data_IF_427906010407
#
_entry.id   IF_427906010407
#
_cell.length_a   1.000
_cell.length_b   1.000
_cell.length_c   1.000
_cell.angle_alpha   90.00
_cell.angle_beta   90.00
_cell.angle_gamma   90.00
#
_symmetry.space_group_name_H-M   'P 1'
#
loop_
_entity.id
_entity.type
_entity.pdbx_description
1 polymer ?
#
# COMPACT_ATOMS: atom_id res chain seq x y z
N UNK A 1 1.40 27.83 20.89
CA UNK A 1 1.49 26.76 20.82
C UNK A 1 0.84 25.65 20.12
N UNK A 2 0.19 25.89 18.87
CA UNK A 2 -0.75 24.99 18.41
C UNK A 2 -0.05 24.54 16.82
N UNK A 3 0.85 24.06 16.62
CA UNK A 3 1.79 24.20 14.88
C UNK A 3 2.09 22.92 14.77
N UNK A 4 2.03 22.00 15.80
CA UNK A 4 3.10 20.75 15.30
C UNK A 4 2.28 19.58 15.15
N UNK A 5 1.18 19.59 15.40
CA UNK A 5 -0.10 18.25 15.94
C UNK A 5 -0.89 17.70 14.12
N UNK A 6 -0.58 18.79 13.51
CA UNK A 6 -1.46 18.77 11.86
C UNK A 6 -0.90 18.00 10.88
N UNK A 7 0.49 17.80 11.12
CA UNK A 7 1.59 17.17 10.13
C UNK A 7 1.81 15.33 10.23
N UNK A 8 1.36 15.13 11.36
CA UNK A 8 1.29 13.26 10.56
C UNK A 8 0.32 12.59 10.38
N UNK A 9 -0.89 13.68 10.06
CA UNK A 9 -2.17 12.86 9.61
C UNK A 9 -2.35 12.98 7.97
N UNK A 10 -1.62 13.53 7.59
CA UNK A 10 -1.23 13.68 6.02
C UNK A 10 -0.27 12.73 5.34
N UNK A 11 0.79 12.41 5.89
CA UNK A 11 1.52 11.72 5.44
C UNK A 11 1.03 10.16 5.08
N UNK A 12 0.02 9.64 5.98
CA UNK A 12 -0.58 8.44 5.72
C UNK A 12 -1.87 8.34 5.16
N UNK A 13 -2.51 9.72 4.30
CA UNK A 13 -3.16 9.01 2.84
C UNK A 13 -2.75 9.46 1.81
N UNK A 14 -1.35 9.92 1.85
CA UNK A 14 -0.46 9.55 0.54
C UNK A 14 -0.40 8.41 -0.29
N UNK A 15 -0.23 7.49 0.50
CA UNK A 15 0.48 6.45 0.07
C UNK A 15 -0.50 5.12 0.15
N UNK A 16 -1.84 5.59 -0.06
CA UNK A 16 -2.98 4.40 -0.60
C UNK A 16 -2.98 4.88 -2.11
N UNK A 17 -2.64 5.92 -2.97
CA UNK A 17 -3.23 6.29 -4.44
C UNK A 17 -2.04 5.77 -5.82
N UNK A 18 -0.47 5.57 -4.68
CA UNK A 18 0.43 5.44 -5.50
C UNK A 18 0.68 4.02 -5.35
N UNK A 19 -0.10 3.04 -4.83
CA UNK A 19 0.46 1.64 -4.76
C UNK A 19 0.88 0.46 -5.73
N UNK A 20 0.16 1.03 -6.96
CA UNK A 20 0.71 0.31 -7.86
C UNK A 20 1.78 0.72 -9.22
N UNK A 21 2.64 1.95 -8.83
CA UNK A 21 3.48 2.41 -9.63
C UNK A 21 5.12 2.31 -8.59
N UNK A 22 5.06 2.10 -7.82
CA UNK A 22 6.06 2.41 -6.79
C UNK A 22 6.96 0.67 -6.27
N UNK A 23 5.85 -0.23 -6.35
CA UNK A 23 6.37 -1.86 -6.00
C UNK A 23 7.23 -2.22 -7.25
N UNK A 24 8.13 -1.29 -7.95
CA UNK A 24 9.10 -1.90 -9.13
C UNK A 24 10.30 -1.34 -8.72
N UNK A 25 10.22 -0.30 -8.76
CA UNK A 25 11.56 0.43 -7.98
C UNK A 25 12.48 0.07 -6.99
N UNK A 26 12.09 -0.43 -5.80
CA UNK A 26 12.33 -0.44 -4.72
C UNK A 26 12.80 -2.11 -4.36
N UNK A 27 12.81 -3.05 -5.36
CA UNK A 27 13.26 -4.30 -5.39
C UNK A 27 15.22 -4.32 -6.24
N UNK A 28 15.59 -3.57 -6.46
CA UNK A 28 16.95 -3.59 -7.14
C UNK A 28 18.33 -3.06 -6.30
N UNK A 29 17.95 -2.21 -5.22
CA UNK A 29 19.22 -2.28 -4.26
C UNK A 29 18.15 -2.37 -2.57
N UNK A 30 19.27 -2.70 -2.03
CA UNK A 30 19.48 -2.77 -0.55
C UNK A 30 18.65 -4.45 0.04
N UNK A 31 19.29 -5.62 0.03
CA UNK A 31 19.20 -6.65 0.63
C UNK A 31 20.63 -6.75 1.53
N UNK A 32 20.67 -6.49 3.03
CA UNK A 32 22.22 -7.24 3.08
C UNK A 32 22.55 -8.74 3.49
N UNK A 33 23.10 -9.50 2.54
CA UNK A 33 23.45 -10.70 2.54
C UNK A 33 24.31 -11.30 4.17
N UNK A 34 23.78 -12.39 4.50
CA UNK A 34 25.04 -12.86 5.42
C UNK A 34 26.55 -13.08 5.47
N UNK A 35 27.30 -12.36 5.90
CA UNK A 35 28.37 -12.48 5.31
C UNK A 35 29.25 -13.97 5.67
N UNK A 36 29.20 -14.39 3.97
CA UNK A 36 30.32 -15.57 4.30
C UNK A 36 32.04 -15.34 4.18
N UNK A 37 32.27 -16.19 5.18
CA UNK A 37 33.87 -15.92 5.13
C UNK A 37 34.27 -16.49 4.42
N UNK A 38 35.84 -15.81 3.44
CA UNK A 38 36.07 -16.74 2.47
C UNK A 38 37.12 -17.96 3.27
N UNK A 39 37.19 -19.20 2.81
CA UNK A 39 38.22 -20.66 3.37
C UNK A 39 38.77 -20.58 1.42
N UNK A 40 40.42 -20.03 1.54
CA UNK A 40 41.11 -20.52 0.96
C UNK A 40 41.19 -21.76 0.26
N UNK A 41 41.18 -22.58 -0.62
CA UNK A 41 41.86 -23.45 -1.67
C UNK A 41 42.29 -23.25 -3.02
N UNK A 42 43.04 -23.91 -3.16
CA UNK A 42 44.36 -23.14 -4.43
C UNK A 42 44.39 -23.01 -5.96
N UNK A 43 44.79 -22.52 -6.68
CA UNK A 43 45.30 -22.21 -7.83
C UNK A 43 45.78 -23.40 -8.79
N UNK A 44 44.84 -23.53 -9.97
CA UNK A 44 46.00 -24.21 -10.82
C UNK A 44 45.78 -23.88 -12.00
N UNK A 45 46.87 -23.31 -12.59
CA UNK A 45 46.78 -22.74 -14.11
C UNK A 45 47.19 -23.58 -14.80
N UNK A 46 46.25 -23.29 -16.18
CA UNK A 46 46.24 -24.28 -16.98
C UNK A 46 46.04 -23.13 -18.45
N UNK A 47 46.94 -22.85 -19.43
CA UNK A 47 47.05 -22.70 -20.89
C UNK A 47 46.43 -22.39 -21.90
N UNK A 48 46.24 -21.02 -22.24
CA UNK A 48 45.48 -20.50 -23.62
C UNK A 48 46.44 -21.59 -24.99
N UNK A 49 45.48 -22.14 -26.10
CA UNK A 49 45.95 -21.31 -27.43
C UNK A 49 44.35 -20.48 -28.06
N UNK A 50 45.49 -19.21 -28.92
CA UNK A 50 44.91 -18.52 -30.08
C UNK A 50 44.19 -19.38 -30.91
N UNK A 51 42.82 -19.20 -31.13
CA UNK A 51 42.89 -19.55 -32.81
C UNK A 51 41.84 -18.70 -33.37
N UNK A 52 41.77 -18.13 -34.11
CA UNK A 52 40.88 -17.69 -35.59
C UNK A 52 39.09 -18.11 -35.35
N UNK A 53 39.39 -17.00 -35.79
CA UNK A 53 37.71 -17.03 -36.64
C UNK A 53 37.48 -17.53 -38.26
N UNK A 54 36.43 -17.95 -38.54
CA UNK A 54 36.21 -17.18 -39.94
C UNK A 54 34.17 -16.70 -39.57
N UNK A 55 34.30 -15.98 -40.55
CA UNK A 55 32.86 -16.06 -40.61
C UNK A 55 31.68 -16.48 -41.54
N UNK A 56 30.59 -16.70 -41.42
CA UNK A 56 29.85 -17.48 -41.53
C UNK A 56 28.45 -16.62 -41.93
N UNK A 57 27.70 -16.82 -43.01
CA UNK A 57 26.54 -15.63 -43.44
C UNK A 57 25.12 -15.67 -42.78
N UNK A 58 24.71 -14.79 -42.83
CA UNK A 58 23.26 -14.62 -42.28
C UNK A 58 22.40 -15.58 -42.66
N UNK A 59 21.87 -16.14 -41.23
CA UNK A 59 20.47 -17.10 -41.49
C UNK A 59 19.01 -15.57 -40.91
N UNK A 60 18.41 -15.45 -41.75
CA UNK A 60 17.55 -14.91 -41.90
C UNK A 60 16.29 -15.92 -41.06
N UNK A 61 16.35 -15.74 -39.85
CA UNK A 61 14.91 -16.34 -39.13
C UNK A 61 13.91 -15.97 -38.91
N UNK A 62 13.06 -16.31 -39.99
CA UNK A 62 11.54 -16.24 -40.49
C UNK A 62 10.95 -17.15 -39.27
N UNK A 63 10.34 -15.87 -38.82
CA UNK A 63 9.27 -16.38 -37.81
C UNK A 63 8.53 -17.04 -38.27
N UNK A 64 8.47 -18.24 -37.94
CA UNK A 64 7.36 -19.30 -38.15
C UNK A 64 5.83 -18.61 -37.22
N UNK A 65 5.02 -18.20 -37.90
CA UNK A 65 3.49 -18.29 -37.03
C UNK A 65 3.17 -19.32 -36.29
N UNK A 66 3.38 -20.26 -35.58
CA UNK A 66 3.12 -21.57 -35.27
C UNK A 66 2.57 -21.35 -34.26
N UNK A 67 1.12 -20.68 -34.04
CA UNK A 67 0.29 -20.82 -32.80
C UNK A 67 -0.29 -22.59 -32.93
N UNK A 68 0.42 -22.82 -31.61
CA UNK A 68 -0.14 -24.68 -31.50
C UNK A 68 -0.99 -24.13 -30.63
N UNK A 69 -3.03 -23.78 -30.98
CA UNK A 69 -3.49 -23.37 -30.49
C UNK A 69 -4.09 -25.23 -29.52
N UNK A 70 -3.61 -25.17 -28.12
CA UNK A 70 -4.48 -26.76 -27.78
C UNK A 70 -2.78 -27.42 -27.06
N UNK A 71 -1.94 -26.81 -26.52
CA UNK A 71 -0.96 -27.21 -25.96
C UNK A 71 -1.20 -27.01 -24.29
N UNK A 72 -0.58 -27.69 -23.46
CA UNK A 72 -1.00 -27.72 -21.84
C UNK A 72 -0.28 -26.31 -21.68
N UNK A 73 -1.18 -25.11 -20.98
CA UNK A 73 -0.13 -24.20 -20.24
C UNK A 73 0.57 -24.61 -19.49
N UNK A 74 2.01 -24.36 -19.20
CA UNK A 74 3.07 -25.05 -17.94
C UNK A 74 2.36 -24.58 -16.74
N UNK A 75 2.85 -25.17 -15.17
CA UNK A 75 2.83 -24.41 -14.23
C UNK A 75 2.67 -23.20 -14.35
N UNK A 76 1.70 -22.53 -12.72
CA UNK A 76 2.20 -21.10 -12.59
C UNK A 76 3.12 -20.52 -12.32
N UNK A 77 3.45 -19.75 -12.58
CA UNK A 77 4.88 -18.93 -12.10
C UNK A 77 4.58 -18.66 -10.42
N UNK A 78 6.45 -18.53 -9.87
CA UNK A 78 6.61 -18.48 -8.76
C UNK A 78 5.17 -17.24 -7.79
N UNK A 79 4.77 -15.89 -8.69
CA UNK A 79 4.69 -15.03 -8.31
C UNK A 79 3.26 -15.24 -8.47
N UNK A 80 2.37 -16.53 -8.71
CA UNK A 80 0.91 -16.74 -9.40
C UNK A 80 0.66 -18.02 -8.35
N UNK A 81 1.76 -18.73 -8.11
CA UNK A 81 1.82 -20.18 -6.61
C UNK A 81 1.17 -19.69 -5.76
N UNK A 82 -0.38 -20.75 -5.14
CA UNK A 82 -0.77 -20.40 -4.21
C UNK A 82 -1.31 -19.66 -3.74
N UNK A 83 -1.66 -18.44 -5.51
CA UNK A 83 -2.65 -17.17 -5.24
C UNK A 83 -3.95 -18.06 -5.69
N UNK A 84 -4.89 -16.78 -5.78
CA UNK A 84 -6.20 -17.22 -6.28
C UNK A 84 -6.58 -16.09 -7.32
N UNK A 85 -7.17 -16.44 -8.23
CA UNK A 85 -7.51 -15.54 -9.38
C UNK A 85 -8.47 -14.16 -9.03
N UNK A 86 -8.19 -13.24 -9.51
CA UNK A 86 -8.53 -11.73 -8.82
C UNK A 86 -9.52 -11.56 -10.19
N UNK A 87 -10.45 -11.15 -9.66
CA UNK A 87 -11.47 -10.11 -10.84
C UNK A 87 -12.45 -11.28 -11.37
N UNK A 88 -13.28 -10.61 -12.54
CA UNK A 88 -14.42 -11.21 -12.82
C UNK A 88 -14.61 -10.52 -14.19
N UNK A 89 -15.82 -11.46 -15.37
CA UNK A 89 -16.07 -10.66 -16.16
C UNK A 89 -17.42 -11.07 -16.46
N UNK A 90 -17.90 -9.93 -16.80
CA UNK A 90 -19.25 -9.69 -16.49
C UNK A 90 -19.96 -9.73 -18.40
N UNK A 91 -21.39 -9.95 -18.18
CA UNK A 91 -21.86 -10.30 -19.06
C UNK A 91 -22.94 -9.93 -19.26
N UNK A 92 -24.07 -8.81 -20.22
CA UNK A 92 -25.20 -8.38 -19.85
C UNK A 92 -26.63 -9.23 -20.31
N UNK A 93 -27.79 -9.22 -20.42
CA UNK A 93 -28.93 -9.43 -20.72
C UNK A 93 -28.87 -10.18 -22.22
N UNK A 94 -27.96 -9.67 -22.78
CA UNK A 94 -27.92 -9.77 -24.63
C UNK A 94 -26.87 -10.82 -24.89
N UNK A 95 -26.13 -10.46 -23.77
CA UNK A 95 -24.95 -11.56 -24.35
C UNK A 95 -23.37 -11.36 -24.41
N UNK A 96 -23.73 -9.71 -24.40
CA UNK A 96 -22.52 -8.95 -24.71
C UNK A 96 -21.17 -8.73 -23.42
N UNK A 97 -20.21 -8.27 -23.60
CA UNK A 97 -19.53 -8.04 -22.41
C UNK A 97 -19.78 -6.34 -21.57
N UNK A 98 -19.40 -6.98 -20.15
CA UNK A 98 -19.68 -5.53 -19.53
C UNK A 98 -18.53 -5.28 -19.28
N UNK A 99 -17.64 -4.14 -20.00
CA UNK A 99 -16.10 -4.24 -19.85
C UNK A 99 -16.29 -3.37 -17.79
N UNK A 100 -15.36 -3.53 -17.21
CA UNK A 100 -15.30 -3.36 -15.56
C UNK A 100 -14.25 -3.52 -15.11
N UNK A 101 -14.01 -2.53 -13.89
CA UNK A 101 -12.63 -2.72 -13.11
C UNK A 101 -12.37 -4.23 -12.90
N UNK A 102 -13.25 -5.13 -12.46
CA UNK A 102 -13.22 -6.46 -12.14
C UNK A 102 -12.57 -7.48 -13.34
N UNK A 103 -12.79 -6.60 -14.84
CA UNK A 103 -12.03 -7.51 -15.86
C UNK A 103 -10.90 -7.29 -15.74
N UNK A 104 -10.53 -5.73 -15.41
CA UNK A 104 -9.13 -5.07 -15.46
C UNK A 104 -8.16 -5.99 -14.88
N UNK A 105 -8.96 -6.31 -13.02
CA UNK A 105 -8.08 -7.24 -12.63
C UNK A 105 -7.76 -8.40 -12.58
N UNK A 106 -8.28 -8.96 -13.52
CA UNK A 106 -8.33 -10.42 -14.04
C UNK A 106 -6.97 -10.20 -15.12
N UNK A 107 -6.95 -9.07 -15.85
CA UNK A 107 -5.99 -9.37 -16.73
C UNK A 107 -4.75 -9.00 -16.11
N UNK A 108 -4.56 -7.77 -15.41
CA UNK A 108 -3.48 -7.76 -14.17
C UNK A 108 -3.29 -8.80 -12.96
N UNK A 109 -4.10 -9.83 -12.38
CA UNK A 109 -3.46 -11.06 -12.27
C UNK A 109 -2.85 -11.58 -12.81
N UNK A 110 -2.90 -12.11 -14.39
CA UNK A 110 -1.96 -12.28 -15.01
C UNK A 110 -0.46 -12.01 -15.51
N UNK A 111 -0.75 -10.78 -16.06
CA UNK A 111 0.11 -9.21 -15.62
C UNK A 111 1.29 -9.18 -15.12
N UNK A 112 0.47 -10.18 -13.60
CA UNK A 112 1.78 -9.55 -12.58
C UNK A 112 2.90 -10.60 -12.58
N UNK A 113 2.77 -11.35 -13.56
CA UNK A 113 4.25 -12.51 -14.05
C UNK A 113 4.96 -11.86 -14.86
N UNK A 114 4.58 -10.35 -15.39
CA UNK A 114 5.99 -10.24 -16.36
C UNK A 114 7.30 -10.02 -15.27
N UNK A 115 8.30 -10.92 -16.33
CA UNK A 115 9.87 -10.43 -15.98
C UNK A 115 9.68 -12.33 -15.63
N UNK A 116 8.64 -13.39 -15.09
CA UNK A 116 9.06 -14.47 -15.00
C UNK A 116 8.22 -14.86 -16.17
N UNK A 117 7.43 -15.03 -16.87
CA UNK A 117 7.09 -15.04 -18.41
C UNK A 117 6.81 -14.45 -18.97
N UNK A 118 7.17 -14.82 -20.75
CA UNK A 118 7.59 -14.00 -22.03
C UNK A 118 5.55 -13.55 -21.97
N UNK A 119 5.24 -12.44 -22.91
CA UNK A 119 4.03 -11.71 -22.85
C UNK A 119 3.40 -12.58 -23.49
N UNK A 120 3.46 -13.24 -24.67
CA UNK A 120 2.65 -14.39 -25.81
C UNK A 120 2.37 -15.19 -24.35
N UNK A 121 3.07 -15.83 -23.59
CA UNK A 121 2.52 -16.68 -22.26
C UNK A 121 1.57 -16.48 -21.74
N UNK A 122 1.87 -14.89 -21.21
CA UNK A 122 1.12 -14.46 -20.17
C UNK A 122 -0.29 -13.98 -20.95
N UNK A 123 -0.17 -13.84 -22.00
CA UNK A 123 -1.70 -13.43 -22.77
C UNK A 123 -3.01 -14.85 -23.13
N UNK A 124 -1.85 -15.91 -23.13
CA UNK A 124 -2.77 -17.08 -23.24
C UNK A 124 -3.06 -17.96 -22.30
N UNK A 125 -2.26 -17.40 -21.51
CA UNK A 125 -3.06 -17.52 -20.13
C UNK A 125 -4.10 -16.86 -19.67
N UNK A 126 -4.28 -15.69 -20.01
CA UNK A 126 -5.38 -15.07 -19.87
C UNK A 126 -6.79 -15.09 -20.76
N UNK A 127 -6.26 -15.84 -21.58
CA UNK A 127 -7.48 -16.25 -23.34
C UNK A 127 -7.77 -17.65 -22.76
N UNK A 128 -6.79 -18.52 -21.83
CA UNK A 128 -7.10 -19.92 -21.10
C UNK A 128 -8.10 -19.28 -20.12
N UNK A 129 -8.11 -18.45 -19.20
CA UNK A 129 -9.13 -18.40 -17.98
C UNK A 129 -10.46 -17.30 -18.54
N UNK A 130 -10.29 -16.83 -19.73
CA UNK A 130 -11.54 -15.95 -20.34
C UNK A 130 -12.21 -17.53 -20.88
N UNK A 131 -11.86 -18.30 -21.33
CA UNK A 131 -12.25 -19.70 -22.24
C UNK A 131 -12.37 -20.39 -21.27
N UNK A 132 -12.33 -20.50 -19.83
CA UNK A 132 -13.12 -21.34 -18.88
C UNK A 132 -13.91 -20.65 -18.21
N UNK A 133 -13.94 -19.57 -18.22
CA UNK A 133 -15.95 -18.98 -17.81
C UNK A 133 -16.93 -19.18 -19.00
N UNK A 134 -16.62 -19.55 -20.04
CA UNK A 134 -17.55 -20.27 -20.49
C UNK A 134 -18.55 -19.11 -21.35
N UNK A 135 -17.88 -18.20 -21.53
CA UNK A 135 -18.84 -16.83 -21.81
C UNK A 135 -19.73 -16.91 -23.61
N UNK A 136 -20.56 -16.28 -23.66
CA UNK A 136 -20.90 -16.39 -25.23
C UNK A 136 -20.30 -15.77 -26.16
N UNK A 137 -20.14 -16.34 -27.05
CA UNK A 137 -19.59 -16.04 -28.57
C UNK A 137 -18.80 -14.61 -28.66
N UNK A 138 -20.23 -13.89 -28.48
CA UNK A 138 -19.97 -12.10 -28.74
C UNK A 138 -19.03 -11.50 -27.38
N UNK A 139 -19.58 -12.16 -26.58
CA UNK A 139 -18.48 -11.49 -25.19
C UNK A 139 -17.34 -11.84 -25.16
N UNK A 140 -17.06 -13.27 -25.30
CA UNK A 140 -15.47 -13.99 -25.41
C UNK A 140 -14.72 -13.37 -26.59
N UNK A 141 -15.53 -12.68 -27.79
CA UNK A 141 -14.64 -11.35 -29.11
C UNK A 141 -14.09 -10.39 -28.40
N UNK A 142 -15.44 -9.95 -27.44
CA UNK A 142 -15.59 -8.73 -26.69
C UNK A 142 -14.01 -8.37 -26.29
N UNK A 143 -14.42 -9.20 -25.03
CA UNK A 143 -13.34 -9.62 -24.03
C UNK A 143 -11.57 -9.71 -24.37
N UNK A 144 -11.55 -10.58 -25.76
CA UNK A 144 -10.24 -10.79 -26.72
C UNK A 144 -9.63 -9.02 -27.02
N UNK A 145 -10.89 -8.90 -27.73
CA UNK A 145 -10.86 -7.40 -28.25
C UNK A 145 -10.16 -6.11 -26.90
N UNK A 146 -10.63 -6.28 -25.98
CA UNK A 146 -10.44 -5.59 -24.88
C UNK A 146 -9.17 -5.66 -24.33
N UNK A 147 -8.82 -6.93 -24.41
CA UNK A 147 -7.45 -7.36 -23.44
C UNK A 147 -6.31 -6.96 -24.40
N UNK A 148 -6.49 -6.83 -26.02
CA UNK A 148 -5.89 -6.93 -26.72
C UNK A 148 -5.10 -5.15 -26.85
N UNK A 149 -6.62 -4.44 -27.14
CA UNK A 149 -6.30 -2.65 -26.75
C UNK A 149 -5.61 -2.51 -25.07
N UNK A 150 -6.01 -3.03 -24.37
CA UNK A 150 -5.73 -3.06 -23.03
C UNK A 150 -4.15 -2.87 -22.70
N UNK A 151 -3.53 -4.33 -23.47
CA UNK A 151 -2.22 -4.68 -23.84
C UNK A 151 -1.62 -3.44 -24.63
N UNK A 152 -1.98 -3.06 -25.92
CA UNK A 152 -1.61 -1.80 -26.53
C UNK A 152 -1.80 -0.35 -25.31
N UNK A 153 -2.47 -0.27 -24.66
CA UNK A 153 -2.67 0.87 -23.65
C UNK A 153 -1.48 0.96 -22.76
N UNK A 154 -1.22 -0.42 -22.05
CA UNK A 154 -0.33 -0.26 -21.13
C UNK A 154 1.41 0.04 -22.12
N UNK A 155 1.76 -1.00 -23.53
CA UNK A 155 2.67 -0.03 -23.64
C UNK A 155 3.01 1.32 -24.26
N UNK A 156 2.03 2.12 -24.38
CA UNK A 156 1.91 2.99 -24.58
C UNK A 156 2.13 4.15 -23.55
N UNK A 157 1.22 3.60 -21.93
CA UNK A 157 1.81 4.13 -21.10
C UNK A 157 2.94 4.32 -20.37
N UNK A 158 3.78 2.76 -20.90
CA UNK A 158 4.97 2.94 -20.37
C UNK A 158 5.82 3.79 -21.72
N UNK A 159 5.90 4.21 -22.43
CA UNK A 159 6.52 5.08 -23.25
C UNK A 159 6.30 6.53 -22.91
N UNK A 160 5.41 6.58 -22.09
CA UNK A 160 4.65 8.35 -21.70
C UNK A 160 6.26 8.06 -20.22
N UNK A 161 5.98 7.15 -19.74
CA UNK A 161 7.11 6.92 -18.21
C UNK A 161 8.75 6.93 -18.87
N UNK A 162 9.01 6.72 -19.71
CA UNK A 162 10.24 6.40 -20.07
C UNK A 162 10.91 7.80 -21.31
N UNK A 163 10.04 8.18 -21.61
CA UNK A 163 10.88 9.31 -22.70
C UNK A 163 10.96 10.48 -21.69
N UNK A 164 11.00 10.62 -20.43
CA UNK A 164 11.81 11.32 -19.57
C UNK A 164 10.40 12.76 -19.62
N UNK A 165 9.48 12.91 -20.08
CA UNK A 165 8.68 13.59 -19.72
C UNK A 165 7.84 13.58 -18.54
N UNK A 166 7.43 12.40 -18.06
CA UNK A 166 6.42 12.01 -16.79
C UNK A 166 7.59 12.55 -15.84
N UNK A 167 9.15 12.81 -15.82
CA UNK A 167 9.58 13.49 -14.76
C UNK A 167 9.61 15.04 -14.38
N UNK A 168 8.60 15.79 -15.72
CA UNK A 168 8.54 17.23 -15.55
C UNK A 168 7.16 17.69 -15.67
N UNK A 169 6.49 16.70 -15.74
CA UNK A 169 5.10 16.36 -15.43
C UNK A 169 4.26 16.37 -14.30
N UNK A 170 3.53 17.41 -13.84
CA UNK A 170 3.09 17.37 -12.62
C UNK A 170 1.73 16.46 -12.71
N UNK A 171 1.45 16.15 -11.52
CA UNK A 171 0.28 14.89 -11.30
C UNK A 171 -0.90 15.13 -12.36
N UNK A 172 -1.35 16.30 -12.13
CA UNK A 172 -2.54 16.33 -12.58
C UNK A 172 -2.31 16.22 -14.33
N UNK A 173 -1.34 17.17 -15.00
CA UNK A 173 -1.05 16.65 -15.80
C UNK A 173 -0.49 15.32 -16.45
N UNK A 174 -0.37 14.63 -15.87
CA UNK A 174 -0.01 13.14 -15.90
C UNK A 174 -0.91 12.44 -16.35
N UNK A 175 -2.19 12.37 -14.91
CA UNK A 175 -3.22 11.84 -15.27
C UNK A 175 -4.01 12.33 -16.08
N UNK A 176 -4.00 13.60 -17.09
CA UNK A 176 -4.75 13.62 -17.92
C UNK A 176 -4.15 12.99 -19.28
N UNK A 177 -2.74 12.75 -19.05
CA UNK A 177 -2.16 12.12 -20.28
C UNK A 177 -2.46 10.86 -20.71
N UNK A 178 -2.38 10.37 -19.02
CA UNK A 178 -2.98 8.21 -19.01
C UNK A 178 -4.76 8.42 -19.33
N UNK A 179 -5.05 9.59 -19.23
CA UNK A 179 -6.57 9.07 -19.53
C UNK A 179 -7.32 9.73 -21.19
N UNK A 180 -6.10 10.27 -21.47
CA UNK A 180 -6.24 10.60 -23.04
C UNK A 180 -6.38 8.93 -23.55
N UNK A 181 -4.84 8.66 -23.05
CA UNK A 181 -4.13 7.15 -23.85
C UNK A 181 -5.19 6.58 -23.36
N UNK A 182 -6.13 5.94 -22.56
CA UNK A 182 -7.33 5.35 -22.02
C UNK A 182 -8.31 5.75 -23.07
N UNK A 183 -8.94 6.22 -23.04
CA UNK A 183 -9.87 6.55 -24.38
C UNK A 183 -9.35 6.22 -25.77
N UNK A 184 -8.01 6.56 -26.19
CA UNK A 184 -7.54 6.13 -27.47
C UNK A 184 -7.36 4.86 -27.65
N UNK A 185 -7.04 3.70 -26.88
CA UNK A 185 -6.69 2.82 -27.11
C UNK A 185 -7.90 1.95 -26.96
N UNK A 186 -8.49 2.32 -25.38
CA UNK A 186 -9.78 1.11 -25.05
C UNK A 186 -11.34 2.17 -25.41
N UNK A 187 -11.18 3.31 -26.04
CA UNK A 187 -12.83 3.78 -26.83
C UNK A 187 -13.60 3.61 -25.52
N UNK A 188 -14.74 2.99 -25.61
CA UNK A 188 -15.76 3.03 -25.04
C UNK A 188 -15.90 2.07 -24.04
N UNK A 189 -14.50 1.41 -23.67
CA UNK A 189 -14.21 0.35 -22.50
C UNK A 189 -13.64 1.49 -21.43
N UNK A 190 -12.94 2.07 -21.81
CA UNK A 190 -12.14 2.89 -20.87
C UNK A 190 -13.02 3.06 -19.48
N UNK A 191 -14.15 3.81 -19.82
CA UNK A 191 -14.41 4.05 -18.68
C UNK A 191 -14.82 2.96 -17.47
N UNK A 192 -15.74 2.05 -18.53
CA UNK A 192 -15.98 1.08 -17.27
C UNK A 192 -14.51 0.26 -16.66
N UNK A 193 -13.49 0.33 -17.31
CA UNK A 193 -12.32 -0.08 -16.81
C UNK A 193 -11.35 0.94 -15.10
N UNK A 194 -11.86 2.07 -15.82
CA UNK A 194 -11.10 2.75 -15.14
C UNK A 194 -11.98 3.69 -14.41
N UNK A 195 -13.24 3.85 -14.86
CA UNK A 195 -13.70 5.12 -14.45
C UNK A 195 -13.77 5.41 -13.07
N UNK A 196 -14.23 4.54 -12.40
CA UNK A 196 -13.85 4.27 -10.71
C UNK A 196 -12.46 5.05 -10.57
N UNK A 197 -11.32 5.08 -10.85
CA UNK A 197 -9.76 5.21 -10.28
C UNK A 197 -9.96 6.93 -11.10
N UNK A 198 -10.30 6.96 -11.94
CA UNK A 198 -10.19 8.78 -12.44
C UNK A 198 -11.01 9.37 -12.10
N UNK A 199 -12.28 9.14 -11.47
CA UNK A 199 -13.25 9.86 -10.23
C UNK A 199 -12.41 10.05 -9.48
N UNK A 200 -11.75 9.07 -8.43
CA UNK A 200 -11.15 9.28 -7.07
C UNK A 200 -9.71 9.97 -7.33
N UNK A 201 -8.66 10.07 -8.91
CA UNK A 201 -8.29 10.77 -9.64
C UNK A 201 -8.36 12.28 -9.30
N UNK A 202 -9.36 12.62 -10.03
CA UNK A 202 -9.90 13.66 -9.94
C UNK A 202 -10.47 14.87 -8.85
N UNK A 203 -10.77 13.99 -7.86
CA UNK A 203 -10.89 14.15 -6.40
C UNK A 203 -9.61 14.64 -5.87
N UNK A 204 -8.98 13.62 -5.80
CA UNK A 204 -7.30 13.75 -5.23
C UNK A 204 -6.48 15.18 -5.93
N UNK A 205 -7.01 15.17 -7.14
CA UNK A 205 -5.72 16.36 -7.66
C UNK A 205 -6.27 17.47 -7.02
N UNK A 206 -7.62 17.90 -6.98
CA UNK A 206 -8.43 18.81 -6.86
C UNK A 206 -8.28 19.28 -5.44
N UNK A 207 -8.41 18.11 -4.34
CA UNK A 207 -7.70 18.38 -2.60
C UNK A 207 -6.60 19.00 -3.30
N UNK A 208 -5.47 18.27 -3.50
CA UNK A 208 -4.28 19.11 -3.45
C UNK A 208 -3.73 20.67 -4.07
N UNK A 209 -5.12 21.27 -5.03
CA UNK A 209 -5.39 22.54 -5.37
C UNK A 209 -5.87 23.22 -4.13
N UNK A 210 -6.47 22.65 -3.80
CA UNK A 210 -7.41 23.53 -2.18
C UNK A 210 -6.03 23.53 -1.03
N UNK A 211 -5.20 22.27 -0.31
CA UNK A 211 -4.41 22.29 0.29
C UNK A 211 -3.52 23.77 -0.23
N UNK A 212 -3.58 23.83 -1.68
CA UNK A 212 -1.81 24.74 -1.57
C UNK A 212 -2.43 26.25 -2.12
N UNK A 213 -3.89 26.48 -1.80
CA UNK A 213 -4.30 27.41 -1.96
C UNK A 213 -4.46 28.15 -1.09
N UNK A 214 -2.97 29.56 -0.97
CA UNK A 214 -3.37 29.99 0.41
C UNK A 214 -4.27 31.25 0.17
N UNK A 215 -4.99 31.33 -0.76
CA UNK A 215 -6.17 32.76 -0.37
C UNK A 215 -7.49 31.80 0.36
N UNK A 216 -7.55 30.87 0.60
CA UNK A 216 -8.73 29.94 1.20
C UNK A 216 -8.62 30.21 2.85
N UNK A 217 -9.55 31.03 3.58
CA UNK A 217 -9.86 30.43 4.99
C UNK A 217 -9.58 28.92 5.08
N UNK A 218 -9.58 28.88 6.51
CA UNK A 218 -9.66 27.42 7.26
C UNK A 218 -10.91 27.13 6.56
N UNK A 219 -12.07 27.78 6.92
CA UNK A 219 -13.38 27.27 7.14
C UNK A 219 -13.94 26.80 5.44
N UNK A 220 -13.49 27.80 4.61
CA UNK A 220 -13.84 27.95 3.17
C UNK A 220 -13.00 26.89 2.62
N UNK A 221 -11.69 26.04 3.16
CA UNK A 221 -11.15 25.12 2.81
C UNK A 221 -12.03 23.70 3.29
N UNK A 222 -12.17 23.70 4.52
CA UNK A 222 -13.13 22.60 5.12
C UNK A 222 -14.11 22.63 3.93
N UNK A 223 -15.06 23.58 3.95
CA UNK A 223 -16.63 23.11 3.07
C UNK A 223 -16.14 22.81 1.94
N UNK A 224 -15.15 23.36 1.01
CA UNK A 224 -14.62 22.68 -0.44
C UNK A 224 -14.00 21.02 -0.22
N UNK A 225 -13.41 20.73 1.04
CA UNK A 225 -12.99 19.20 1.16
C UNK A 225 -14.25 18.93 1.27
N UNK A 226 -15.14 19.08 2.11
CA UNK A 226 -16.16 18.17 2.37
C UNK A 226 -17.35 18.11 0.88
N UNK A 227 -17.18 19.35 0.20
CA UNK A 227 -18.11 19.08 -0.95
C UNK A 227 -17.40 17.83 -1.96
N UNK A 228 -15.75 17.76 -1.70
CA UNK A 228 -14.97 16.83 -2.72
C UNK A 228 -15.16 15.46 -2.03
N UNK A 229 -15.30 15.20 -1.08
CA UNK A 229 -15.51 13.95 -0.82
C UNK A 229 -16.73 13.14 -1.09
N UNK A 230 -18.00 14.61 -1.54
CA UNK A 230 -19.34 13.74 -1.94
C UNK A 230 -18.61 13.26 -3.04
N UNK A 231 -17.98 13.65 -4.25
CA UNK A 231 -18.12 13.62 -5.83
C UNK A 231 -17.35 12.07 -5.53
N UNK A 232 -16.48 11.52 -4.35
CA UNK A 232 -16.01 10.27 -4.57
C UNK A 232 -17.29 9.31 -4.95
N UNK A 233 -16.97 7.94 -5.70
CA UNK A 233 -17.36 6.79 -6.38
C UNK A 233 -18.30 6.58 -4.25
N UNK A 234 -19.85 5.78 -4.51
CA UNK A 234 -20.15 5.82 -2.78
C UNK A 234 -19.66 4.66 -2.08
N UNK A 235 -19.40 3.39 -2.85
CA UNK A 235 -18.36 2.44 -1.74
C UNK A 235 -16.83 3.09 -1.66
N UNK A 236 -16.07 3.62 -2.50
CA UNK A 236 -15.12 4.74 -2.04
C UNK A 236 -15.19 5.52 -0.59
N UNK A 237 -16.17 5.96 -0.52
CA UNK A 237 -16.73 7.00 0.62
C UNK A 237 -17.02 6.47 1.21
N UNK A 238 -17.68 5.02 1.33
CA UNK A 238 -17.68 4.45 2.56
C UNK A 238 -17.02 3.51 2.91
N UNK A 239 -15.50 3.43 1.85
CA UNK A 239 -14.89 2.40 2.25
C UNK A 239 -13.57 3.14 3.51
N UNK A 240 -13.22 4.64 3.06
CA UNK A 240 -12.99 5.77 3.92
C UNK A 240 -13.28 6.01 5.07
N UNK A 241 -14.48 6.00 4.92
CA UNK A 241 -15.58 6.61 6.30
C UNK A 241 -15.14 5.17 7.40
N UNK A 242 -15.24 4.23 6.71
CA UNK A 242 -15.14 3.03 7.52
C UNK A 242 -13.76 2.89 8.26
N UNK A 243 -12.49 3.23 7.45
CA UNK A 243 -11.24 3.25 7.86
C UNK A 243 -10.97 4.22 8.42
N UNK A 244 -11.38 5.55 8.80
CA UNK A 244 -11.27 6.49 9.69
C UNK A 244 -12.35 6.78 11.03
N UNK A 245 -13.16 5.68 11.29
CA UNK A 245 -14.63 5.60 12.28
C UNK A 245 -13.89 5.60 12.96
N UNK A 246 -12.84 4.41 13.54
CA UNK A 246 -12.37 4.34 15.09
C UNK A 246 -11.44 5.98 15.71
N UNK A 247 -10.99 6.48 14.33
CA UNK A 247 -10.16 7.76 14.53
C UNK A 247 -10.69 8.80 15.06
N UNK A 248 -12.34 8.60 14.43
CA UNK A 248 -13.18 9.70 14.98
C UNK A 248 -13.85 9.31 16.38
N UNK A 249 -14.07 8.05 16.42
CA UNK A 249 -14.63 7.64 17.92
C UNK A 249 -13.81 8.13 18.87
N UNK A 250 -12.17 7.99 18.50
CA UNK A 250 -11.23 8.41 19.64
C UNK A 250 -11.07 9.88 19.89
N UNK A 251 -11.59 10.98 18.67
CA UNK A 251 -11.82 11.91 18.74
C UNK A 251 -12.52 12.40 19.69
N UNK A 252 -13.71 12.01 19.42
CA UNK A 252 -15.30 12.42 20.08
C UNK A 252 -15.28 11.75 21.60
N UNK A 253 -14.41 10.87 21.64
CA UNK A 253 -14.16 10.45 23.32
C UNK A 253 -13.06 11.32 24.02
N UNK A 254 -12.02 11.53 23.19
CA UNK A 254 -11.11 12.69 23.87
C UNK A 254 -12.04 14.17 24.34
N UNK A 255 -12.76 14.43 23.34
CA UNK A 255 -13.33 15.79 23.76
C UNK A 255 -14.48 15.60 24.66
N UNK A 256 -15.38 14.60 24.45
CA UNK A 256 -15.97 14.31 25.86
C UNK A 256 -14.77 14.35 27.00
N UNK A 257 -14.07 13.64 27.62
CA UNK A 257 -12.85 14.00 28.41
C UNK A 257 -12.57 15.24 28.89
N UNK A 258 -12.21 15.66 27.67
CA UNK A 258 -11.63 16.93 28.03
C UNK A 258 -12.81 17.93 28.72
N UNK A 259 -14.13 17.39 27.80
CA UNK A 259 -15.54 18.35 28.77
C UNK A 259 -15.83 17.75 30.08
N UNK A 260 -15.11 16.67 30.52
CA UNK A 260 -15.78 16.09 32.10
C UNK A 260 -17.09 15.29 32.15
N UNK A 261 -16.38 14.44 31.10
CA UNK A 261 -17.58 13.31 30.77
C UNK A 261 -17.19 12.35 31.96
N UNK A 262 -17.81 11.51 32.57
CA UNK A 262 -17.45 10.66 33.57
C UNK A 262 -17.23 9.19 32.81
N UNK A 263 -17.15 8.09 33.41
CA UNK A 263 -17.00 6.92 33.06
C UNK A 263 -18.06 6.28 32.15
N UNK A 264 -19.52 6.43 33.20
CA UNK A 264 -20.71 5.95 32.78
C UNK A 264 -21.16 6.85 31.54
N UNK A 265 -20.93 8.19 31.59
CA UNK A 265 -21.23 8.63 29.50
C UNK A 265 -20.50 8.15 28.89
N UNK A 266 -18.95 7.85 28.95
CA UNK A 266 -18.21 7.25 27.68
C UNK A 266 -19.05 5.94 27.74
N UNK A 267 -19.07 4.97 28.66
CA UNK A 267 -19.70 3.70 28.64
C UNK A 267 -21.06 4.01 27.43
N UNK A 268 -21.80 4.57 27.81
CA UNK A 268 -23.42 5.43 26.88
C UNK A 268 -23.01 5.35 26.03
N UNK A 269 -21.85 6.61 25.86
CA UNK A 269 -21.64 6.66 24.55
C UNK A 269 -21.48 5.58 23.39
N UNK A 270 -20.31 4.58 24.22
CA UNK A 270 -19.70 3.13 23.22
C UNK A 270 -20.38 2.34 23.08
N UNK A 271 -21.49 2.44 24.01
CA UNK A 271 -23.07 1.51 23.46
C UNK A 271 -23.59 1.74 22.71
N UNK A 272 -23.93 2.72 22.34
CA UNK A 272 -24.27 3.78 21.58
C UNK A 272 -23.76 3.62 19.69
N UNK A 273 -22.69 3.72 20.02
CA UNK A 273 -21.95 3.99 18.76
C UNK A 273 -20.71 2.77 18.21
N UNK A 274 -20.37 1.85 18.57
CA UNK A 274 -19.79 0.59 18.58
C UNK A 274 -20.76 -0.87 19.49
N UNK A 275 -21.50 -0.78 19.93
CA UNK A 275 -22.30 -1.55 20.71
C UNK A 275 -21.64 -2.39 22.02
N UNK A 276 -22.52 -3.39 22.57
CA UNK A 276 -21.66 -3.94 23.87
C UNK A 276 -20.70 -4.27 24.12
N UNK A 277 -20.08 -5.47 22.78
CA UNK A 277 -19.44 -6.12 23.05
C UNK A 277 -17.54 -5.59 22.54
N UNK A 278 -18.18 -4.26 21.64
CA UNK A 278 -16.78 -3.67 21.53
C UNK A 278 -16.93 -2.42 22.58
N UNK A 279 -17.32 -2.38 23.73
CA UNK A 279 -17.41 -1.28 24.98
C UNK A 279 -16.63 -2.41 25.59
N UNK A 280 -17.21 -3.49 25.93
CA UNK A 280 -16.62 -4.26 26.69
C UNK A 280 -15.15 -4.54 26.50
N UNK A 281 -14.69 -4.20 25.50
CA UNK A 281 -13.20 -5.00 24.66
C UNK A 281 -12.33 -3.23 25.22
N UNK A 282 -12.98 -2.26 24.96
CA UNK A 282 -12.49 -0.86 25.03
C UNK A 282 -11.83 -0.49 26.54
N UNK A 283 -12.93 -0.73 27.36
CA UNK A 283 -12.93 -0.72 28.64
C UNK A 283 -11.70 -1.42 29.64
N UNK A 284 -12.10 -2.52 28.68
CA UNK A 284 -10.78 -3.92 29.08
C UNK A 284 -9.56 -3.08 28.68
N UNK A 285 -9.81 -2.77 27.69
CA UNK A 285 -8.38 -2.03 27.51
C UNK A 285 -7.78 -0.69 27.96
N UNK A 286 -8.71 -0.05 28.03
CA UNK A 286 -8.71 1.20 29.18
C UNK A 286 -7.77 0.92 30.65
N UNK A 287 -8.74 -0.35 30.98
CA UNK A 287 -7.72 -0.81 32.30
C UNK A 287 -6.63 -1.27 32.21
N UNK A 288 -5.92 -2.32 31.31
CA UNK A 288 -5.00 -2.36 31.31
C UNK A 288 -3.60 -1.14 30.70
N UNK A 289 -4.34 0.12 30.09
CA UNK A 289 -3.57 0.97 29.70
C UNK A 289 -3.22 1.87 31.40
N UNK A 290 -4.86 2.24 31.69
CA UNK A 290 -4.44 2.98 33.36
C UNK A 290 -3.47 1.88 34.15
N UNK A 291 -3.43 0.70 34.29
CA UNK A 291 -2.58 -0.22 35.08
C UNK A 291 -1.31 0.03 34.34
N UNK A 292 -0.84 -0.26 32.96
CA UNK A 292 0.95 -0.21 32.55
C UNK A 292 0.95 1.76 32.82
N UNK A 293 0.12 2.21 32.73
CA UNK A 293 0.72 3.81 33.47
C UNK A 293 0.96 4.06 34.53
N UNK A 294 0.61 3.42 35.62
CA UNK A 294 0.73 3.24 37.18
C UNK A 294 2.03 3.11 37.47
N UNK A 295 1.86 1.56 37.00
CA UNK A 295 2.94 0.87 36.86
C UNK A 295 4.41 1.59 36.87
N UNK A 296 3.86 2.15 35.40
CA UNK A 296 5.19 2.91 34.47
C UNK A 296 5.91 4.09 35.72
N UNK A 297 4.74 4.44 35.89
CA UNK A 297 5.31 6.27 37.07
C UNK A 297 5.51 5.57 38.29
N UNK A 298 5.24 4.43 38.61
CA UNK A 298 5.78 3.91 40.02
C UNK A 298 6.92 3.35 40.21
N UNK A 299 7.20 2.69 38.40
CA UNK A 299 9.05 2.28 38.32
C UNK A 299 9.72 3.75 38.50
N UNK A 300 9.40 4.84 37.55
CA UNK A 300 10.28 5.85 37.52
C UNK A 300 10.42 6.69 38.75
N UNK A 301 9.32 6.88 39.37
CA UNK A 301 9.76 7.35 41.09
C UNK A 301 10.24 6.65 41.48
N UNK A 302 10.74 4.83 41.64
CA UNK A 302 11.60 4.40 42.42
C UNK A 302 13.11 4.70 41.82
N UNK A 303 12.94 4.30 40.78
CA UNK A 303 14.11 4.74 39.90
C UNK A 303 15.01 6.15 40.20
N UNK A 304 14.53 7.35 40.26
CA UNK A 304 14.45 8.48 40.77
C UNK A 304 15.01 8.19 42.17
N UNK A 305 14.25 8.05 43.06
CA UNK A 305 14.77 7.54 44.62
C UNK A 305 16.11 6.94 44.59
N UNK A 306 16.19 6.01 43.96
CA UNK A 306 17.46 4.95 43.89
C UNK A 306 18.55 5.87 43.28
N UNK A 307 18.51 7.33 42.78
CA UNK A 307 19.48 7.94 41.84
C UNK A 307 19.48 8.63 43.15
N UNK A 308 19.16 9.37 43.87
CA UNK A 308 18.81 10.12 45.13
C UNK A 308 19.87 9.24 46.22
N UNK A 309 19.78 8.35 46.82
CA UNK A 309 19.54 7.33 47.84
C UNK A 309 21.14 6.72 47.78
N UNK A 310 21.90 5.90 46.34
CA UNK A 310 22.62 4.96 45.90
C UNK A 310 24.07 6.03 45.39
N UNK A 311 24.68 6.56 45.97
CA UNK A 311 25.66 7.35 45.16
C UNK A 311 26.98 6.49 44.45
N UNK A 312 26.85 5.35 44.64
CA UNK A 312 27.79 4.41 43.89
C UNK A 312 27.09 3.97 42.13
N UNK A 313 27.50 4.32 41.75
CA UNK A 313 27.12 4.20 40.06
C UNK A 313 26.79 2.83 39.95
N UNK A 314 27.82 1.70 39.97
CA UNK A 314 27.56 0.40 39.89
C UNK A 314 26.40 -0.32 40.66
N UNK A 315 26.56 0.47 41.60
CA UNK A 315 25.21 -0.49 42.75
C UNK A 315 23.79 0.38 42.32
N UNK A 316 23.80 1.27 42.01
CA UNK A 316 22.63 1.73 41.58
C UNK A 316 22.12 1.31 39.87
N UNK A 317 23.42 0.94 39.33
CA UNK A 317 22.67 0.19 37.72
C UNK A 317 22.45 -0.86 38.28
N UNK A 318 22.89 -1.40 39.70
CA UNK A 318 22.14 -2.90 39.94
C UNK A 318 20.90 -3.15 40.15
N UNK A 319 20.65 -1.92 41.41
CA UNK A 319 19.42 -2.29 41.46
C UNK A 319 18.38 -1.54 40.83
N UNK A 320 18.30 -0.69 40.40
CA UNK A 320 17.51 -0.32 38.93
C UNK A 320 17.00 -1.65 38.02
N UNK A 321 18.41 -2.01 37.72
CA UNK A 321 17.99 -3.58 37.10
C UNK A 321 17.31 -4.33 37.36
N UNK A 322 17.09 -4.43 38.85
CA UNK A 322 16.75 -5.40 39.95
C UNK A 322 14.83 -4.75 39.79
N UNK A 323 14.68 -3.93 39.68
CA UNK A 323 13.54 -2.85 40.24
C UNK A 323 12.89 -3.24 38.41
N UNK A 324 13.82 -2.96 37.56
CA UNK A 324 12.95 -3.01 36.38
C UNK A 324 12.27 -4.74 35.73
N UNK A 325 13.32 -5.95 36.26
CA UNK A 325 12.97 -7.10 36.32
C UNK A 325 11.95 -7.63 37.36
N UNK A 326 11.78 -6.95 38.48
CA UNK A 326 10.56 -7.30 39.07
C UNK A 326 9.36 -6.41 38.77
N UNK A 327 9.34 -5.59 38.29
CA UNK A 327 8.50 -4.56 38.22
C UNK A 327 7.58 -5.27 36.64
N UNK A 328 7.84 -5.51 35.50
CA UNK A 328 7.88 -5.83 34.26
C UNK A 328 8.17 -7.07 33.85
N UNK A 329 7.76 -7.73 33.02
CA UNK A 329 8.12 -8.49 31.77
C UNK A 329 9.02 -8.44 31.02
N UNK A 330 9.45 -9.57 30.69
CA UNK A 330 10.77 -9.24 29.12
C UNK A 330 10.07 -8.49 27.97
N UNK A 331 8.95 -9.04 27.72
CA UNK A 331 7.86 -8.45 26.63
C UNK A 331 7.99 -6.46 27.04
N UNK A 332 7.47 -6.21 28.06
CA UNK A 332 7.37 -4.82 28.68
C UNK A 332 8.65 -4.30 29.14
N UNK A 333 9.56 -4.54 29.42
CA UNK A 333 10.70 -4.66 29.63
C UNK A 333 11.61 -3.49 28.05
N UNK A 334 11.26 -3.81 27.07
CA UNK A 334 11.31 -3.39 25.63
C UNK A 334 10.63 -1.92 25.51
N UNK A 335 9.29 -1.97 26.13
CA UNK A 335 7.90 -1.17 26.06
C UNK A 335 8.67 -0.25 26.82
N UNK A 336 9.28 -0.35 28.22
CA UNK A 336 10.00 0.31 29.07
C UNK A 336 11.39 1.16 28.21
N UNK A 337 11.77 0.60 27.83
CA UNK A 337 12.67 1.56 27.03
C UNK A 337 12.61 2.69 25.66
N UNK A 338 11.80 1.61 25.09
CA UNK A 338 10.98 2.70 23.98
C UNK A 338 10.32 4.18 24.72
N UNK A 339 9.88 3.57 25.80
CA UNK A 339 8.76 5.02 26.11
C UNK A 339 10.06 5.98 26.82
N UNK A 340 10.93 5.25 27.48
CA UNK A 340 11.87 6.55 28.10
C UNK A 340 12.69 7.31 26.85
N UNK A 341 12.82 6.59 25.69
CA UNK A 341 13.37 7.16 24.17
C UNK A 341 12.33 8.18 23.96
N UNK A 342 11.57 8.13 23.84
CA UNK A 342 10.34 8.83 23.63
C UNK A 342 10.57 10.05 24.15
N UNK A 343 9.89 9.94 25.42
CA UNK A 343 9.88 10.57 26.39
C UNK A 343 11.48 11.87 26.58
N UNK A 344 12.96 11.25 26.49
CA UNK A 344 14.03 11.80 26.29
C UNK A 344 13.72 13.36 25.05
N UNK A 345 13.01 12.23 23.83
CA UNK A 345 13.18 13.36 22.53
C UNK A 345 11.79 14.44 22.24
N UNK A 346 10.84 13.88 23.29
CA UNK A 346 9.56 15.50 23.72
C UNK A 346 10.36 16.55 24.64
N UNK A 347 10.57 15.81 25.69
CA UNK A 347 11.22 16.91 26.58
C UNK A 347 12.91 17.08 26.47
N UNK A 348 13.21 17.06 25.03
CA UNK A 348 14.15 17.93 24.43
C UNK A 348 13.75 18.90 23.56
N UNK A 349 13.22 19.01 23.09
CA UNK A 349 12.32 20.15 22.44
C UNK A 349 11.38 21.40 22.98
N UNK A 350 11.49 21.15 24.17
CA UNK A 350 11.10 22.57 24.69
C UNK A 350 11.59 24.14 25.66
N UNK A 351 13.16 24.06 25.05
CA UNK A 351 13.85 24.84 25.47
C UNK A 351 13.91 26.06 24.39
#
# INVERSE_FOLDING_TARGET
MKRRAVILVVALCALLGAGVFSWWKVRAEDAPGPAVTPSAVPVAQGSRPQGASPAVPGAVVTASPDSQAGAPLPPLPGSLKDTEEDGAVLVDASGHLVPNADLRRLFNYYLSATGEESASLIRERILAALRAKKLPAAAMDEAVQVLDDYLAYLEAARGLGSNGSAATMDTAERLESLRKLRREHLGGAADGLFGQEEAVDAVAVERLKLMKDASLTKEEREQRMAALEERLPPDVRASREEAVRPLRQQAVEQELLAAGATAEDLHQHRLSTVGPEATGRLESLDAERAQWKQRLADFRAKREALGQSEPDPARRQAAVQRLLFDSFTPEERLRVGAADTIEAATGSGGG
#
